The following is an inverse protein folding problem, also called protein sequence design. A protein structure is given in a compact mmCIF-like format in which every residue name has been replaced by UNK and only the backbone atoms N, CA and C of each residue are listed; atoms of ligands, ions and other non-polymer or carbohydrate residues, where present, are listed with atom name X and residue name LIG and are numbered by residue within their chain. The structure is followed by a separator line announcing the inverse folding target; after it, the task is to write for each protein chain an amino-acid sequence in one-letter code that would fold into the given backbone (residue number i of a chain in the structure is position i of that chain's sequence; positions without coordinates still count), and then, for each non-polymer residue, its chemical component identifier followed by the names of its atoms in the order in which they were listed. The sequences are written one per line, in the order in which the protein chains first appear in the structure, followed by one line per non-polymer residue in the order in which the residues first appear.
data_IF_348725329221
#
_entry.id   IF_348725329221
#
_cell.length_a   1.000
_cell.length_b   1.000
_cell.length_c   1.000
_cell.angle_alpha   90.00
_cell.angle_beta   90.00
_cell.angle_gamma   90.00
#
_symmetry.space_group_name_H-M   'P 1'
#
loop_
_entity.id
_entity.type
_entity.pdbx_description
1 polymer ?
#
# COMPACT_ATOMS: atom_id res chain seq x y z
N UNK A 1 -26.82 -25.57 -38.58
CA UNK A 1 -25.50 -26.00 -38.45
C UNK A 1 -24.52 -24.74 -38.41
N UNK A 2 -24.02 -23.98 -37.27
CA UNK A 2 -22.42 -23.02 -37.25
C UNK A 2 -22.20 -23.49 -35.97
N UNK A 3 -20.70 -23.45 -35.70
CA UNK A 3 -20.25 -23.41 -34.71
C UNK A 3 -19.66 -22.59 -33.71
N UNK A 4 -19.98 -23.01 -32.00
CA UNK A 4 -19.45 -21.98 -31.20
C UNK A 4 -18.40 -20.98 -31.88
N UNK A 5 -18.51 -19.92 -31.26
CA UNK A 5 -17.07 -18.93 -31.14
C UNK A 5 -16.96 -18.76 -29.55
N UNK A 6 -16.53 -19.61 -29.28
CA UNK A 6 -15.92 -19.53 -27.67
C UNK A 6 -14.58 -18.08 -27.87
N UNK A 7 -13.99 -18.23 -26.88
CA UNK A 7 -13.55 -16.83 -25.89
C UNK A 7 -13.62 -15.41 -25.32
N UNK A 8 -14.54 -15.05 -24.34
CA UNK A 8 -14.27 -14.12 -23.33
C UNK A 8 -13.40 -14.61 -22.55
N UNK A 9 -11.99 -13.69 -22.71
CA UNK A 9 -11.12 -14.15 -21.89
C UNK A 9 -11.19 -13.45 -20.45
N UNK A 10 -12.00 -13.78 -19.61
CA UNK A 10 -12.20 -13.65 -18.22
C UNK A 10 -11.21 -14.07 -17.66
N UNK A 11 -9.98 -13.71 -17.26
CA UNK A 11 -8.54 -14.52 -16.96
C UNK A 11 -9.12 -13.86 -15.34
N UNK A 12 -9.94 -13.63 -14.78
CA UNK A 12 -9.79 -13.05 -13.68
C UNK A 12 -11.02 -13.81 -12.34
N UNK A 13 -11.16 -15.14 -12.96
CA UNK A 13 -12.16 -16.15 -12.15
C UNK A 13 -10.81 -16.81 -11.45
N UNK A 14 -11.14 -17.16 -10.25
CA UNK A 14 -10.25 -18.39 -9.35
C UNK A 14 -10.45 -19.73 -10.21
N UNK A 15 -9.33 -19.93 -10.18
CA UNK A 15 -9.51 -21.88 -10.68
C UNK A 15 -10.54 -22.10 -9.91
N UNK A 16 -11.20 -22.79 -10.61
CA UNK A 16 -12.24 -24.01 -10.16
C UNK A 16 -11.53 -25.17 -9.56
N UNK A 17 -10.51 -25.64 -9.53
CA UNK A 17 -9.87 -26.07 -7.74
C UNK A 17 -9.81 -25.85 -6.88
N UNK A 18 -9.56 -24.54 -6.93
CA UNK A 18 -9.25 -23.75 -5.81
C UNK A 18 -10.91 -23.62 -5.40
N UNK A 19 -11.42 -23.49 -6.15
CA UNK A 19 -12.91 -22.88 -5.52
C UNK A 19 -13.47 -24.24 -4.83
N UNK A 20 -13.67 -25.19 -5.39
CA UNK A 20 -14.26 -26.56 -4.96
C UNK A 20 -13.33 -26.94 -3.67
N UNK A 21 -11.92 -26.35 -3.56
CA UNK A 21 -11.31 -26.38 -2.14
C UNK A 21 -12.05 -25.39 -1.10
N UNK A 22 -12.34 -24.27 -1.60
CA UNK A 22 -12.70 -23.47 -0.40
C UNK A 22 -13.99 -24.07 -0.19
N UNK A 23 -14.97 -24.83 -1.02
CA UNK A 23 -16.76 -25.43 -0.75
C UNK A 23 -16.42 -26.09 0.31
N UNK A 24 -15.25 -26.55 0.30
CA UNK A 24 -14.96 -28.27 1.62
C UNK A 24 -14.54 -27.68 2.68
N UNK A 25 -14.86 -26.41 2.94
CA UNK A 25 -14.25 -25.74 4.23
C UNK A 25 -15.04 -25.10 4.93
N UNK A 26 -15.22 -25.71 5.88
CA UNK A 26 -15.77 -24.97 7.06
C UNK A 26 -16.24 -23.47 7.40
N UNK A 27 -16.95 -22.64 8.11
CA UNK A 27 -16.79 -21.32 8.53
C UNK A 27 -15.40 -21.27 9.50
N UNK A 28 -14.98 -21.69 10.78
CA UNK A 28 -13.98 -21.11 10.97
C UNK A 28 -12.44 -21.68 9.89
N UNK A 29 -12.11 -22.26 8.99
CA UNK A 29 -11.37 -22.51 8.29
C UNK A 29 -11.30 -21.49 7.20
N UNK A 30 -12.12 -21.10 6.60
CA UNK A 30 -12.93 -20.15 5.47
C UNK A 30 -11.97 -18.89 6.19
N UNK A 31 -12.48 -18.29 7.75
CA UNK A 31 -12.03 -16.95 8.52
C UNK A 31 -10.38 -17.35 8.52
N UNK A 32 -9.80 -18.29 8.95
CA UNK A 32 -8.55 -18.60 8.60
C UNK A 32 -7.60 -18.16 7.35
N UNK A 33 -8.47 -18.68 6.21
CA UNK A 33 -7.78 -18.80 4.99
C UNK A 33 -7.66 -16.83 4.33
N UNK A 34 -8.93 -16.52 4.81
CA UNK A 34 -9.10 -14.87 4.57
C UNK A 34 -8.56 -14.24 5.30
N UNK A 35 -7.68 -14.57 6.68
CA UNK A 35 -6.56 -13.54 6.80
C UNK A 35 -4.91 -13.73 6.72
N UNK A 36 -4.94 -15.12 6.04
CA UNK A 36 -4.49 -15.82 5.67
C UNK A 36 -3.48 -14.99 4.50
N UNK A 37 -5.23 -14.57 3.47
CA UNK A 37 -4.76 -14.08 2.09
C UNK A 37 -4.36 -13.03 2.35
N UNK A 38 -5.20 -12.17 3.33
CA UNK A 38 -5.15 -10.41 3.57
C UNK A 38 -3.73 -10.47 3.86
N UNK A 39 -3.32 -11.32 4.89
CA UNK A 39 -1.65 -10.61 5.55
C UNK A 39 -0.49 -10.99 4.09
N UNK A 40 -1.29 -12.12 3.25
CA UNK A 40 -0.42 -13.02 1.74
C UNK A 40 -0.34 -11.54 0.89
N UNK A 41 -1.28 -10.24 0.94
CA UNK A 41 -1.42 -9.69 0.31
C UNK A 41 -0.44 -8.39 0.27
N UNK A 42 -0.55 -8.18 2.08
CA UNK A 42 0.09 -7.50 2.59
C UNK A 42 1.66 -7.40 2.40
N UNK A 43 1.95 -8.78 2.47
CA UNK A 43 3.48 -9.05 2.10
C UNK A 43 4.02 -8.46 0.79
N UNK A 44 3.21 -8.85 -0.30
CA UNK A 44 3.24 -8.81 -1.60
C UNK A 44 3.29 -7.44 -2.41
N UNK A 45 2.99 -6.25 -1.42
CA UNK A 45 2.88 -4.96 -1.78
C UNK A 45 4.60 -4.62 -1.34
N UNK A 46 5.30 -3.69 -2.29
CA UNK A 46 6.81 -2.91 -1.40
C UNK A 46 6.17 -2.65 -0.47
N UNK A 47 7.29 -2.99 0.84
CA UNK A 47 7.10 -1.92 2.26
C UNK A 47 6.55 -0.49 1.60
N UNK A 48 5.98 -0.28 2.64
CA UNK A 48 5.86 0.68 2.40
C UNK A 48 6.72 2.27 2.48
N UNK A 49 7.75 1.82 3.07
CA UNK A 49 8.75 2.95 3.25
C UNK A 49 9.65 2.79 1.86
N UNK A 50 9.73 1.87 1.11
CA UNK A 50 9.88 2.08 -0.60
C UNK A 50 9.30 2.99 -1.13
N UNK A 51 8.11 2.67 -1.52
CA UNK A 51 6.61 3.51 -1.77
C UNK A 51 7.13 5.04 -1.48
N UNK A 52 6.86 5.25 -0.03
CA UNK A 52 7.48 6.34 0.86
C UNK A 52 8.53 7.33 -0.11
N UNK A 53 9.60 6.57 -0.25
CA UNK A 53 10.84 6.97 -0.63
C UNK A 53 10.54 7.27 -2.33
N UNK A 54 9.91 6.97 -3.10
CA UNK A 54 9.40 6.42 -4.49
C UNK A 54 8.57 8.41 -4.41
N UNK A 55 7.64 8.26 -3.64
CA UNK A 55 6.57 9.56 -3.73
C UNK A 55 7.16 10.55 -2.60
N UNK A 56 7.65 10.59 -2.23
CA UNK A 56 7.91 11.72 -1.34
C UNK A 56 8.54 12.94 -2.06
N UNK A 57 7.96 14.26 -1.89
CA UNK A 57 8.12 15.62 -2.67
C UNK A 57 9.36 16.14 -2.09
N UNK A 58 10.25 15.62 -1.17
CA UNK A 58 11.23 16.52 -0.22
C UNK A 58 12.58 15.44 0.14
N UNK A 59 13.44 15.35 0.69
CA UNK A 59 14.40 15.01 1.75
C UNK A 59 13.68 13.60 2.75
N UNK A 60 13.74 12.54 2.36
CA UNK A 60 13.20 12.02 3.69
C UNK A 60 14.41 11.31 4.31
N UNK A 61 14.56 12.05 5.38
CA UNK A 61 14.86 11.86 6.65
C UNK A 61 14.92 10.72 7.88
N UNK A 62 13.98 10.27 7.60
CA UNK A 62 13.51 9.03 8.51
C UNK A 62 12.06 8.43 8.59
N UNK A 63 12.13 6.76 8.58
CA UNK A 63 10.82 6.58 8.44
C UNK A 63 10.60 5.13 9.49
N UNK A 64 9.70 5.58 10.41
CA UNK A 64 9.36 4.96 11.75
C UNK A 64 7.71 4.09 11.14
N UNK A 65 8.26 3.23 11.16
CA UNK A 65 6.74 1.98 10.54
C UNK A 65 6.17 1.41 11.90
N UNK A 66 5.12 1.75 12.29
CA UNK A 66 4.03 0.83 13.37
C UNK A 66 3.09 -0.11 12.48
N UNK A 67 2.96 -0.77 13.59
CA UNK A 67 1.30 -1.59 12.71
C UNK A 67 0.31 -1.01 12.12
N UNK A 68 0.09 0.41 12.39
CA UNK A 68 -0.86 0.95 12.53
C UNK A 68 -0.47 2.20 11.74
N UNK A 69 0.20 2.46 11.90
CA UNK A 69 1.02 4.11 11.11
C UNK A 69 2.32 4.02 10.35
N UNK A 70 2.60 4.82 9.65
CA UNK A 70 3.89 5.36 9.47
C UNK A 70 4.09 6.77 9.71
N UNK A 71 5.22 7.11 10.76
CA UNK A 71 5.52 8.31 10.80
C UNK A 71 6.85 8.38 9.55
N UNK A 72 6.82 9.91 9.09
CA UNK A 72 7.71 10.02 8.21
C UNK A 72 8.11 11.58 8.29
N UNK A 73 9.47 11.65 8.61
CA UNK A 73 10.56 12.97 9.18
C UNK A 73 11.03 13.75 7.44
N UNK A 74 10.18 14.22 6.68
CA UNK A 74 10.76 14.79 5.45
C UNK A 74 11.61 16.40 5.19
N UNK A 75 12.23 16.77 4.97
CA UNK A 75 12.55 18.40 4.58
C UNK A 75 11.97 18.83 3.07
N UNK A 76 11.06 19.35 3.44
CA UNK A 76 10.77 20.44 2.14
C UNK A 76 11.80 20.43 0.97
N UNK A 77 11.14 20.09 -0.22
CA UNK A 77 12.26 20.25 -1.59
C UNK A 77 12.68 21.86 -1.38
N UNK A 78 13.98 22.09 -1.52
CA UNK A 78 14.53 23.48 -1.62
C UNK A 78 13.91 24.10 -3.16
N UNK A 79 13.20 25.36 -2.55
CA UNK A 79 13.24 26.15 -3.47
C UNK A 79 14.27 27.25 -3.69
N UNK A 80 14.99 26.99 -4.61
CA UNK A 80 16.42 27.27 -4.80
C UNK A 80 17.50 27.40 -4.09
N UNK A 81 18.62 28.48 -3.95
CA UNK A 81 19.78 28.51 -3.40
C UNK A 81 19.75 28.43 -1.98
N UNK A 82 18.67 28.03 -1.01
CA UNK A 82 18.40 28.37 0.12
C UNK A 82 19.49 26.48 0.95
N UNK A 83 20.16 27.13 1.69
CA UNK A 83 21.12 26.15 2.29
C UNK A 83 20.25 25.39 3.09
N UNK A 84 20.26 24.26 2.47
CA UNK A 84 19.51 22.80 2.34
C UNK A 84 19.16 22.84 4.12
N UNK A 85 20.44 22.78 5.03
CA UNK A 85 20.55 22.37 6.06
C UNK A 85 19.88 23.26 7.57
N UNK A 86 19.20 24.33 6.97
CA UNK A 86 18.21 25.68 7.30
C UNK A 86 16.64 25.11 7.41
N UNK A 87 16.73 24.53 6.23
CA UNK A 87 14.95 24.15 6.28
C UNK A 87 14.04 23.32 7.37
N UNK A 88 12.67 23.78 7.82
CA UNK A 88 12.14 23.03 8.88
C UNK A 88 12.19 21.55 8.63
N UNK A 89 12.01 20.40 9.03
CA UNK A 89 12.10 19.52 9.18
C UNK A 89 10.10 19.32 9.72
N UNK A 90 9.62 19.03 8.65
CA UNK A 90 8.51 18.57 8.75
C UNK A 90 7.77 16.89 9.00
N UNK A 91 6.95 17.05 10.20
CA UNK A 91 6.49 15.26 10.49
C UNK A 91 5.39 14.92 9.83
N UNK A 92 5.36 13.79 9.09
CA UNK A 92 4.32 13.43 8.14
C UNK A 92 3.45 12.17 8.99
N UNK A 93 2.10 11.90 8.96
CA UNK A 93 1.50 10.37 9.31
C UNK A 93 1.25 9.92 7.90
N UNK A 94 1.69 8.84 7.71
CA UNK A 94 1.39 8.02 6.26
C UNK A 94 1.07 6.94 6.43
N UNK A 95 0.04 6.58 5.58
CA UNK A 95 -0.67 5.49 5.76
C UNK A 95 -1.07 4.79 3.63
N UNK A 96 -1.43 3.63 3.78
CA UNK A 96 -1.69 3.39 2.70
C UNK A 96 -3.01 3.10 2.76
N UNK A 97 -3.75 3.82 1.27
CA UNK A 97 -4.93 4.18 1.38
C UNK A 97 -5.57 3.23 0.35
N UNK A 98 -6.54 2.36 0.25
CA UNK A 98 -7.32 1.46 -0.98
C UNK A 98 -8.65 2.75 -1.22
N UNK A 99 -8.06 2.88 -2.58
CA UNK A 99 -9.18 3.53 -2.76
C UNK A 99 -10.75 2.82 -3.89
N UNK A 100 -11.70 3.25 -3.96
CA UNK A 100 -12.85 1.98 -4.35
C UNK A 100 -12.95 1.96 -5.69
N UNK A 101 -11.66 2.35 -6.34
CA UNK A 101 -11.32 1.83 -8.07
C UNK A 101 -10.46 0.20 -7.50
N UNK A 102 -10.39 -0.09 -6.42
CA UNK A 102 -8.98 -0.80 -6.12
C UNK A 102 -7.96 -0.49 -6.20
N UNK A 103 -7.48 1.05 -6.62
CA UNK A 103 -6.08 1.32 -6.27
C UNK A 103 -5.28 2.08 -4.78
N UNK A 104 -4.10 1.78 -5.20
CA UNK A 104 -3.67 2.06 -3.61
C UNK A 104 -2.54 2.97 -3.53
N UNK A 105 -2.63 3.95 -2.81
CA UNK A 105 -2.23 5.43 -2.58
C UNK A 105 -1.87 5.95 -0.88
N UNK A 106 -0.32 6.52 -1.44
CA UNK A 106 -0.05 7.25 0.24
C UNK A 106 -1.04 8.29 0.12
N UNK A 107 -1.40 8.21 1.88
CA UNK A 107 -2.16 9.40 2.17
C UNK A 107 -1.40 9.91 3.49
N UNK A 108 -1.07 11.55 2.86
CA UNK A 108 -0.23 12.10 3.75
C UNK A 108 -0.79 12.96 4.55
N UNK A 109 -0.41 12.84 6.04
CA UNK A 109 -1.50 14.06 6.97
C UNK A 109 0.06 15.05 7.67
N UNK A 110 0.06 16.31 7.49
CA UNK A 110 1.06 16.99 7.82
C UNK A 110 1.04 16.82 9.63
N UNK A 111 1.60 16.58 10.17
CA UNK A 111 1.61 16.83 11.68
C UNK A 111 2.18 17.80 12.46
N UNK A 112 2.94 18.65 11.80
CA UNK A 112 3.80 19.90 12.29
C UNK A 112 5.30 20.08 11.90
N UNK A 113 5.93 21.03 12.12
CA UNK A 113 6.96 21.13 11.82
C UNK A 113 8.47 20.87 13.37
N UNK A 114 9.42 20.05 12.80
CA UNK A 114 10.37 20.00 14.19
C UNK A 114 11.24 20.48 14.40
N UNK A 115 12.05 21.23 15.35
CA UNK A 115 13.01 21.72 15.75
C UNK A 115 13.71 20.64 16.00
N UNK A 116 14.78 19.90 15.17
CA UNK A 116 16.08 19.34 15.95
C UNK A 116 17.09 20.26 16.90
#
# INVERSE_FOLDING_TARGET
MTPSNDESPLTNQLPDFLVERLDTLEPPELRMVHKYVEQRLESMHPPIEEQIREEAAGDVLSIETDRIYTLVKMRSPSQGESNADSQPVSLYHVVRERHPDGEEALHWSFLGDIQE
#
